data_IF_433241870939
#
_entry.id   IF_433241870939
#
_cell.length_a   1.000
_cell.length_b   1.000
_cell.length_c   1.000
_cell.angle_alpha   90.00
_cell.angle_beta   90.00
_cell.angle_gamma   90.00
#
_symmetry.space_group_name_H-M   'P 1'
#
loop_
_entity.id
_entity.type
_entity.pdbx_description
1 polymer ?
#
# COMPACT_ATOMS: atom_id res chain seq x y z
N UNK A 1 -27.89 4.42 11.25
CA UNK A 1 -26.13 3.90 10.45
C UNK A 1 -25.86 4.24 9.71
N UNK A 2 -24.44 4.65 9.05
CA UNK A 2 -24.07 4.98 7.72
C UNK A 2 -24.17 3.60 6.98
N UNK A 3 -24.53 3.99 6.11
CA UNK A 3 -24.48 2.97 4.93
C UNK A 3 -22.94 2.79 4.57
N UNK A 4 -22.69 1.00 4.46
CA UNK A 4 -21.04 1.08 4.10
C UNK A 4 -20.94 0.78 2.54
N UNK A 5 -19.56 1.49 1.92
CA UNK A 5 -19.18 1.65 0.57
C UNK A 5 -19.62 -0.06 0.25
N UNK A 6 -19.69 -1.01 -0.63
CA UNK A 6 -19.38 -1.77 -1.47
C UNK A 6 -18.73 -1.73 -2.33
N UNK A 7 -16.75 -2.81 -2.53
CA UNK A 7 -15.74 -2.04 -2.98
C UNK A 7 -15.91 -3.69 -3.49
N UNK A 8 -15.47 -3.61 -4.91
CA UNK A 8 -14.48 -4.15 -5.87
C UNK A 8 -13.47 -5.63 -5.44
N UNK A 9 -13.24 -6.32 -6.18
CA UNK A 9 -12.02 -7.33 -5.93
C UNK A 9 -10.23 -6.76 -6.05
N UNK A 10 -10.57 -5.38 -7.23
CA UNK A 10 -9.42 -4.35 -7.04
C UNK A 10 -9.89 -2.95 -6.72
N UNK A 11 -8.66 -2.22 -6.57
CA UNK A 11 -9.03 -0.45 -6.04
C UNK A 11 -7.90 -0.21 -5.87
N UNK A 12 -8.34 1.06 -6.29
CA UNK A 12 -7.38 2.64 -6.34
C UNK A 12 -7.02 3.20 -5.35
N UNK A 13 -5.84 2.93 -4.68
CA UNK A 13 -5.51 3.61 -3.22
C UNK A 13 -4.48 4.71 -3.52
N UNK A 14 -4.64 5.31 -2.69
CA UNK A 14 -3.50 6.11 -2.55
C UNK A 14 -3.09 6.57 -0.82
N UNK A 15 -1.70 6.59 -0.80
CA UNK A 15 -0.97 6.68 0.11
C UNK A 15 -0.22 8.12 0.74
N UNK A 16 -1.63 8.78 1.19
CA UNK A 16 -0.29 10.45 1.51
C UNK A 16 0.64 10.49 2.26
N UNK A 17 1.28 9.46 3.03
CA UNK A 17 2.43 10.18 3.14
C UNK A 17 3.63 9.69 2.31
N UNK A 18 3.90 8.63 1.41
CA UNK A 18 3.78 8.58 0.23
C UNK A 18 3.68 9.20 -0.88
N UNK A 19 3.56 10.65 -0.48
CA UNK A 19 4.10 11.49 -1.93
C UNK A 19 2.73 11.41 -2.83
N UNK A 20 1.65 10.98 -2.33
CA UNK A 20 -0.03 10.60 -3.11
C UNK A 20 0.38 9.47 -3.80
N UNK A 21 1.10 8.42 -4.11
CA UNK A 21 1.47 7.50 -4.89
C UNK A 21 0.15 6.82 -4.91
N UNK A 22 -0.41 6.10 -6.51
CA UNK A 22 -1.51 5.65 -6.49
C UNK A 22 -1.23 4.07 -7.18
N UNK A 23 -1.62 3.33 -6.51
CA UNK A 23 -1.38 1.98 -6.57
C UNK A 23 -2.65 1.00 -6.42
N UNK A 24 -2.83 0.17 -7.86
CA UNK A 24 -3.72 -0.58 -7.82
C UNK A 24 -3.74 -2.07 -6.32
N UNK A 25 -4.67 -1.89 -5.44
CA UNK A 25 -4.49 -3.09 -4.27
C UNK A 25 -5.36 -4.05 -4.24
N UNK A 26 -5.11 -5.36 -4.29
CA UNK A 26 -6.57 -6.25 -4.39
C UNK A 26 -7.25 -6.57 -2.78
N UNK A 27 -8.21 -6.56 -2.93
CA UNK A 27 -9.00 -6.86 -1.72
C UNK A 27 -9.72 -8.25 -1.51
N UNK A 28 -8.65 -8.66 -0.56
CA UNK A 28 -8.31 -10.23 -0.75
C UNK A 28 -8.70 -10.56 0.79
N UNK A 29 -9.76 -11.39 0.53
CA UNK A 29 -10.88 -11.35 2.15
C UNK A 29 -10.57 -13.16 2.43
N UNK A 30 -9.82 -13.45 1.50
CA UNK A 30 -8.59 -14.53 2.26
C UNK A 30 -7.56 -14.22 3.55
N UNK A 31 -6.90 -12.86 3.05
CA UNK A 31 -6.04 -12.62 4.40
C UNK A 31 -6.57 -11.64 5.42
N UNK A 32 -5.69 -12.03 6.49
CA UNK A 32 -6.21 -11.86 7.41
C UNK A 32 -5.17 -10.06 7.51
N UNK A 33 -4.03 -10.09 7.13
CA UNK A 33 -3.13 -8.98 7.02
C UNK A 33 -2.99 -8.06 5.89
N UNK A 34 -2.66 -6.98 5.65
CA UNK A 34 -2.07 -6.31 4.67
C UNK A 34 -0.79 -5.96 4.17
N UNK A 35 -0.67 -6.59 2.73
CA UNK A 35 0.94 -6.55 2.25
C UNK A 35 1.27 -5.31 0.93
N UNK A 36 2.37 -5.70 1.28
CA UNK A 36 2.88 -3.79 0.28
C UNK A 36 4.10 -4.36 0.13
N UNK A 37 4.65 -4.52 -1.54
CA UNK A 37 5.95 -4.58 -1.71
C UNK A 37 7.25 -3.77 -1.51
N UNK A 38 7.91 -3.76 -0.71
CA UNK A 38 9.20 -2.70 -0.62
C UNK A 38 10.78 -3.13 -0.46
N UNK A 39 11.35 -2.55 -0.94
CA UNK A 39 12.73 -2.38 -0.75
C UNK A 39 13.67 -1.81 0.22
N UNK A 40 14.94 -1.74 0.15
CA UNK A 40 15.64 -0.84 0.98
C UNK A 40 15.16 -0.56 2.25
N UNK A 41 14.98 -1.85 3.10
CA UNK A 41 14.77 -1.65 4.70
C UNK A 41 15.31 -1.52 5.79
N UNK A 42 14.98 -0.19 5.79
CA UNK A 42 15.98 0.04 7.43
C UNK A 42 15.03 0.45 9.06
N UNK A 43 15.53 0.31 10.08
CA UNK A 43 14.99 0.26 11.14
C UNK A 43 16.14 1.52 11.59
N UNK A 44 14.33 1.92 12.10
CA UNK A 44 15.29 3.95 12.61
C UNK A 44 14.74 4.07 13.82
N UNK A 45 15.16 4.92 14.99
CA UNK A 45 14.69 5.51 15.82
C UNK A 45 13.02 6.22 15.66
N UNK A 46 12.81 6.54 14.49
CA UNK A 46 11.69 6.85 13.82
C UNK A 46 10.78 5.82 13.22
N UNK A 47 10.79 4.72 13.29
CA UNK A 47 10.44 3.59 12.77
C UNK A 47 10.84 2.67 11.85
N UNK A 48 10.19 2.26 11.22
CA UNK A 48 10.73 1.40 9.75
C UNK A 48 10.55 2.83 8.56
N UNK A 49 11.80 2.58 7.73
CA UNK A 49 11.93 3.01 6.55
C UNK A 49 11.71 2.86 5.34
N UNK A 50 11.40 2.53 4.30
CA UNK A 50 11.82 1.69 3.11
C UNK A 50 11.30 2.36 1.61
N UNK A 51 11.65 1.86 0.72
CA UNK A 51 11.27 1.96 -0.56
C UNK A 51 10.25 1.23 -1.31
N UNK A 52 9.30 1.87 -1.83
CA UNK A 52 7.79 1.33 -2.52
C UNK A 52 8.25 1.49 -4.18
N UNK A 53 8.39 0.35 -4.73
CA UNK A 53 8.23 0.47 -5.97
C UNK A 53 9.26 -0.19 -6.92
N UNK A 54 9.56 -0.62 -8.14
CA UNK A 54 10.48 -1.08 -9.05
C UNK A 54 11.18 0.30 -9.60
N UNK A 55 12.08 0.51 -9.73
CA UNK A 55 12.77 1.60 -10.37
C UNK A 55 13.28 0.90 -11.66
N UNK A 56 12.29 1.11 -12.34
CA UNK A 56 12.36 1.08 -14.25
C UNK A 56 13.69 2.38 -14.27
N UNK A 57 15.02 1.84 -14.21
CA UNK A 57 15.46 2.41 -14.63
C UNK A 57 16.24 2.74 -15.93
N UNK A 58 15.01 3.49 -17.11
CA UNK A 58 14.97 3.75 -18.18
C UNK A 58 16.45 4.69 -18.63
#
# INVERSE_FOLDING_TARGET
>A
MKEKTIIGRVEKVIFPELQYVVLYARIDTGAKTSSIWATYIEETPKGLQVRFGYGDSG
#
